data_IF_448066544065
#
_entry.id   IF_448066544065
#
_cell.length_a   1.000
_cell.length_b   1.000
_cell.length_c   1.000
_cell.angle_alpha   90.00
_cell.angle_beta   90.00
_cell.angle_gamma   90.00
#
_symmetry.space_group_name_H-M   'P 1'
#
loop_
_entity.id
_entity.type
_entity.pdbx_description
1 polymer ?
#
# COMPACT_ATOMS: atom_id res chain seq x y z
N UNK A 1 -34.76 11.86 -4.06
CA UNK A 1 -34.62 11.17 -4.90
C UNK A 1 -32.91 10.79 -3.84
N UNK A 2 -32.32 9.75 -3.70
CA UNK A 2 -31.48 9.61 -3.17
C UNK A 2 -30.82 8.95 -4.26
N UNK A 3 -29.69 10.19 -4.79
CA UNK A 3 -28.72 8.47 -5.38
C UNK A 3 -27.54 7.83 -4.45
N UNK A 4 -27.78 6.96 -4.92
CA UNK A 4 -26.93 5.82 -4.90
C UNK A 4 -25.43 5.90 -5.12
N UNK A 5 -24.46 6.46 -4.51
CA UNK A 5 -23.31 6.73 -5.02
C UNK A 5 -22.65 5.14 -4.58
N UNK A 6 -22.91 4.50 -5.50
CA UNK A 6 -21.80 3.31 -6.30
C UNK A 6 -20.51 3.77 -6.31
N UNK A 7 -19.80 3.45 -4.70
CA UNK A 7 -18.21 3.90 -4.85
C UNK A 7 -17.69 2.46 -5.63
N UNK A 8 -17.26 3.05 -6.88
CA UNK A 8 -17.05 1.85 -7.90
C UNK A 8 -16.15 1.52 -7.23
N UNK A 9 -14.83 1.66 -6.25
CA UNK A 9 -13.65 1.30 -6.36
C UNK A 9 -13.88 0.96 -4.65
N UNK A 10 -13.67 -0.34 -4.35
CA UNK A 10 -13.60 -0.20 -2.73
C UNK A 10 -12.17 0.18 -2.46
N UNK A 11 -11.93 1.52 -1.76
CA UNK A 11 -10.81 2.00 -0.90
C UNK A 11 -10.03 1.08 -0.09
N UNK A 12 -10.80 0.05 0.06
CA UNK A 12 -10.05 -1.58 1.30
C UNK A 12 -9.14 -2.33 0.59
N UNK A 13 -8.66 -2.16 -1.27
CA UNK A 13 -7.95 -2.52 -1.92
C UNK A 13 -6.58 -1.99 -1.85
N UNK A 14 -6.40 -0.68 -1.72
CA UNK A 14 -5.38 0.73 -1.71
C UNK A 14 -4.62 1.27 -0.68
N UNK A 15 -3.31 0.44 -0.53
CA UNK A 15 -2.72 1.39 1.15
C UNK A 15 -1.57 2.57 0.52
N UNK A 16 -1.65 3.30 0.73
CA UNK A 16 -0.64 4.72 0.32
C UNK A 16 -1.23 5.66 -0.87
N UNK A 17 -2.20 5.53 -1.62
CA UNK A 17 -2.69 6.24 -2.49
C UNK A 17 -4.14 7.07 -2.22
N UNK A 18 -4.08 7.52 -0.58
CA UNK A 18 -5.01 8.39 -0.02
C UNK A 18 -5.57 10.03 -1.52
N UNK A 19 -4.52 10.12 -1.78
CA UNK A 19 -4.74 11.01 -3.11
C UNK A 19 -5.18 10.88 -4.39
N UNK A 20 -4.81 9.74 -5.37
CA UNK A 20 -5.48 9.05 -6.35
C UNK A 20 -6.52 8.30 -6.25
N UNK A 21 -7.41 8.38 -4.75
CA UNK A 21 -8.58 7.46 -4.84
C UNK A 21 -9.68 8.21 -6.06
N UNK A 22 -9.30 9.58 -6.05
CA UNK A 22 -10.43 10.24 -6.86
C UNK A 22 -10.48 10.09 -8.26
N UNK A 23 -9.14 10.04 -9.07
CA UNK A 23 -9.12 9.52 -10.25
C UNK A 23 -9.05 8.38 -10.49
N UNK A 24 -9.29 7.44 -9.75
CA UNK A 24 -9.91 5.26 -9.94
C UNK A 24 -10.82 5.12 -9.94
N UNK A 25 -12.08 6.08 -9.96
CA UNK A 25 -13.29 5.59 -9.35
C UNK A 25 -13.90 4.77 -10.93
N UNK A 26 -13.16 4.82 -11.78
CA UNK A 26 -14.13 5.08 -12.98
C UNK A 26 -13.68 3.28 -13.68
N UNK A 27 -12.77 2.64 -13.37
CA UNK A 27 -11.86 1.48 -13.89
C UNK A 27 -12.35 0.23 -13.72
N UNK A 28 -12.90 -0.03 -12.87
CA UNK A 28 -13.25 -1.68 -12.42
C UNK A 28 -14.64 -2.12 -11.83
N UNK A 29 -15.61 -2.54 -12.44
CA UNK A 29 -17.06 -4.02 -11.88
C UNK A 29 -16.25 -4.50 -11.47
N UNK A 30 -15.83 -5.18 -10.68
CA UNK A 30 -16.17 -6.84 -10.35
C UNK A 30 -16.02 -6.74 -8.37
N UNK A 31 -17.11 -6.72 -8.19
CA UNK A 31 -17.54 -7.18 -6.78
C UNK A 31 -17.18 -8.37 -6.88
N UNK A 32 -15.97 -8.84 -5.59
CA UNK A 32 -16.67 -10.23 -5.12
C UNK A 32 -15.58 -10.88 -3.93
N UNK A 33 -16.01 -11.17 -3.25
CA UNK A 33 -15.31 -12.41 -1.99
C UNK A 33 -14.61 -11.25 -1.04
N UNK A 34 -15.90 -10.47 -0.27
CA UNK A 34 -14.73 -9.85 0.77
C UNK A 34 -14.26 -10.91 1.83
N UNK A 35 -13.84 -11.71 1.43
CA UNK A 35 -13.71 -12.90 2.90
C UNK A 35 -12.38 -12.86 2.49
N UNK A 36 -11.33 -12.93 3.88
CA UNK A 36 -11.90 -12.43 4.60
C UNK A 36 -11.95 -11.09 5.32
N UNK A 37 -13.53 -10.48 5.85
CA UNK A 37 -13.25 -8.71 6.41
C UNK A 37 -12.01 -8.25 6.54
N UNK A 38 -11.87 -7.08 6.30
CA UNK A 38 -10.36 -6.52 6.50
C UNK A 38 -10.87 -4.92 6.75
N UNK A 39 -10.19 -4.58 7.38
CA UNK A 39 -9.72 -2.66 7.85
C UNK A 39 -8.56 -2.50 7.25
N UNK A 40 -8.30 -1.49 6.54
CA UNK A 40 -7.20 -0.48 6.46
C UNK A 40 -6.95 1.00 7.24
N UNK A 41 -6.61 0.75 7.98
CA UNK A 41 -6.31 2.06 9.31
C UNK A 41 -4.55 2.79 8.72
N UNK A 42 -4.89 4.20 8.91
CA UNK A 42 -3.70 5.34 8.77
C UNK A 42 -4.02 5.38 10.52
N UNK A 43 -2.92 4.52 10.78
CA UNK A 43 -2.57 4.89 12.34
C UNK A 43 -1.75 6.38 12.80
N UNK A 44 -1.16 6.83 11.80
CA UNK A 44 0.05 7.67 11.76
C UNK A 44 0.08 8.35 10.59
N UNK A 45 1.30 9.52 10.33
CA UNK A 45 1.20 9.80 9.09
C UNK A 45 1.73 9.06 8.01
N UNK A 46 2.72 8.37 8.28
CA UNK A 46 3.23 7.39 7.68
C UNK A 46 3.59 6.06 7.86
N UNK A 47 2.20 5.62 8.84
CA UNK A 47 1.91 4.25 9.21
C UNK A 47 0.60 3.78 8.96
N UNK A 48 0.47 2.44 8.68
CA UNK A 48 -0.70 1.97 7.94
C UNK A 48 -0.49 0.66 8.61
N UNK A 49 -2.42 0.58 8.82
CA UNK A 49 -2.08 -1.01 9.47
C UNK A 49 -3.37 -1.76 8.50
N UNK A 50 -3.13 -3.27 8.31
CA UNK A 50 -4.28 -3.74 7.74
C UNK A 50 -4.73 -5.03 8.66
N UNK A 51 -6.02 -5.11 8.87
CA UNK A 51 -5.91 -6.34 9.84
C UNK A 51 -7.37 -6.74 9.16
N UNK A 52 -6.61 -7.97 8.93
CA UNK A 52 -7.78 -9.05 8.61
C UNK A 52 -8.39 -10.32 9.77
N UNK A 53 -9.72 -10.10 9.69
CA UNK A 53 -10.58 -11.29 10.51
C UNK A 53 -10.42 -12.63 10.10
N UNK A 54 -9.51 -13.24 10.38
CA UNK A 54 -9.40 -14.45 10.42
C UNK A 54 -9.15 -15.86 11.05
N UNK A 55 -10.35 -15.41 12.14
CA UNK A 55 -10.64 -16.55 13.38
C UNK A 55 -10.90 -18.02 12.85
N UNK A 56 -10.22 -18.99 13.94
CA UNK A 56 -9.89 -20.07 13.30
C UNK A 56 -8.63 -20.39 12.45
N UNK A 57 -7.95 -20.07 12.20
CA UNK A 57 -6.76 -20.41 11.29
C UNK A 57 -5.70 -19.92 12.51
N UNK A 58 -4.98 -21.01 11.87
CA UNK A 58 -3.43 -20.59 12.99
C UNK A 58 -2.23 -20.23 12.04
N UNK A 59 -1.02 -19.34 12.52
CA UNK A 59 -0.06 -19.22 11.99
C UNK A 59 0.65 -19.43 10.85
N UNK A 60 0.63 -20.81 10.63
CA UNK A 60 1.38 -21.86 10.06
C UNK A 60 0.07 -22.13 8.68
N UNK A 61 -1.27 -22.02 9.10
CA UNK A 61 -2.18 -21.77 7.99
C UNK A 61 -2.28 -20.41 6.80
N UNK A 62 -1.83 -20.09 7.64
CA UNK A 62 -1.46 -18.37 6.89
C UNK A 62 -0.32 -17.88 6.39
N UNK A 63 -0.14 -17.29 4.81
CA UNK A 63 0.96 -16.94 4.32
C UNK A 63 0.99 -15.22 3.75
N UNK A 64 1.83 -14.44 3.71
CA UNK A 64 2.14 -13.25 3.75
C UNK A 64 3.00 -12.81 2.74
N UNK A 65 2.99 -12.68 1.28
CA UNK A 65 4.22 -12.14 0.83
C UNK A 65 3.93 -11.05 0.16
N UNK A 66 5.09 -10.33 -0.09
CA UNK A 66 5.24 -8.64 -1.15
C UNK A 66 5.89 -9.29 -2.54
N UNK A 67 5.58 -8.95 -3.28
CA UNK A 67 6.05 -8.89 -4.85
C UNK A 67 5.47 -7.83 -5.54
N UNK A 68 6.47 -7.01 -6.16
CA UNK A 68 6.03 -6.16 -7.35
C UNK A 68 5.18 -4.94 -6.87
N UNK A 69 5.12 -4.67 -5.51
CA UNK A 69 3.97 -3.77 -4.57
C UNK A 69 2.95 -4.35 -4.59
N UNK A 70 2.52 -5.42 -4.74
CA UNK A 70 1.35 -6.49 -4.25
C UNK A 70 1.71 -7.06 -3.37
N UNK A 71 0.55 -7.07 -2.18
CA UNK A 71 0.62 -7.82 -0.63
C UNK A 71 -0.01 -8.71 -0.70
N UNK A 72 -0.05 -9.85 -1.32
CA UNK A 72 -0.82 -11.03 -1.15
C UNK A 72 -0.70 -11.90 0.34
N UNK A 73 -2.20 -12.14 0.89
CA UNK A 73 -2.50 -12.94 1.99
C UNK A 73 -2.84 -13.93 1.83
N UNK A 74 -2.98 -15.00 1.96
CA UNK A 74 -3.54 -16.38 1.60
C UNK A 74 -3.52 -17.26 3.08
N UNK A 75 -4.91 -17.79 2.82
CA UNK A 75 -5.41 -18.74 4.06
C UNK A 75 -5.69 -20.07 3.89
N UNK A 76 -4.82 -20.98 3.98
CA UNK A 76 -5.86 -22.35 3.55
C UNK A 76 -5.87 -23.37 5.28
N UNK A 77 -6.91 -23.65 5.61
CA UNK A 77 -7.45 -24.30 6.69
C UNK A 77 -7.37 -25.56 6.60
N UNK A 78 -6.49 -26.36 7.17
CA UNK A 78 -6.53 -28.16 7.41
C UNK A 78 -7.70 -28.57 7.96
N UNK A 79 -8.74 -28.87 6.96
CA UNK A 79 -9.92 -28.99 7.41
C UNK A 79 -9.45 -30.86 8.23
N UNK A 80 -9.56 -30.72 9.66
CA UNK A 80 -10.05 -31.86 10.48
C UNK A 80 -11.17 -32.49 10.64
N UNK A 81 -11.86 -33.03 9.57
CA UNK A 81 -13.18 -34.03 9.56
C UNK A 81 -14.28 -33.84 10.65
N UNK A 82 -14.09 -32.24 11.14
CA UNK A 82 -15.82 -32.50 12.11
C UNK A 82 -16.68 -32.24 11.55
N UNK A 83 -17.48 -32.49 11.68
CA UNK A 83 -18.69 -32.69 12.05
C UNK A 83 -19.64 -31.63 12.66
N UNK A 84 -20.58 -31.04 11.71
CA UNK A 84 -20.38 -29.19 12.14
C UNK A 84 -22.39 -29.36 12.17
N UNK A 85 -22.92 -29.55 13.48
CA UNK A 85 -24.22 -28.96 13.12
C UNK A 85 -24.93 -27.59 12.52
N UNK A 86 -24.02 -26.71 12.45
CA UNK A 86 -24.24 -25.66 12.19
C UNK A 86 -22.51 -25.12 12.34
N UNK A 87 -22.51 -23.99 11.08
CA UNK A 87 -21.47 -23.64 10.61
C UNK A 87 -21.69 -22.12 10.41
N UNK A 88 -21.08 -21.18 11.20
CA UNK A 88 -21.20 -19.97 11.02
C UNK A 88 -19.89 -19.45 10.63
N UNK A 89 -18.84 -20.08 11.44
CA UNK A 89 -17.28 -19.51 11.35
C UNK A 89 -16.93 -19.56 9.76
N UNK A 90 -16.29 -18.99 8.86
CA UNK A 90 -16.23 -19.69 7.80
C UNK A 90 -14.41 -19.45 7.67
N UNK A 91 -13.65 -20.95 7.15
CA UNK A 91 -12.44 -21.02 7.67
C UNK A 91 -11.87 -21.81 5.95
N UNK A 92 -13.18 -21.03 5.39
CA UNK A 92 -12.52 -21.31 3.65
C UNK A 92 -11.27 -20.76 3.31
N UNK A 93 -10.52 -21.83 2.12
CA UNK A 93 -9.37 -21.12 1.54
C UNK A 93 -9.75 -19.47 0.83
N UNK A 94 -8.87 -18.79 1.75
CA UNK A 94 -9.09 -17.75 0.51
C UNK A 94 -7.67 -16.80 0.16
N UNK A 95 -7.35 -16.35 -0.80
CA UNK A 95 -6.19 -15.34 -1.09
C UNK A 95 -6.91 -13.51 -1.56
N UNK A 96 -6.37 -12.94 -0.75
CA UNK A 96 -6.44 -11.49 -0.45
C UNK A 96 -5.39 -10.88 -1.37
N UNK A 97 -5.63 -9.53 -2.06
CA UNK A 97 -4.28 -8.66 -2.02
C UNK A 97 -4.74 -7.65 -2.54
N UNK A 98 -3.56 -6.73 -1.41
CA UNK A 98 -3.85 -5.54 -1.56
C UNK A 98 -2.29 -4.73 -2.51
N UNK A 99 -2.56 -3.51 -3.27
CA UNK A 99 -2.16 -2.87 -4.00
C UNK A 99 -0.80 -1.61 -3.27
N UNK A 100 0.12 -1.83 -3.21
CA UNK A 100 0.57 -0.77 -2.27
C UNK A 100 1.63 0.26 -2.91
N UNK A 101 1.29 1.37 -2.65
CA UNK A 101 1.84 2.58 -3.25
C UNK A 101 3.71 2.35 -3.41
N UNK A 102 4.32 3.08 -4.60
CA UNK A 102 5.86 3.22 -4.81
C UNK A 102 6.68 2.81 -3.27
N UNK A 103 6.37 3.65 -2.26
CA UNK A 103 7.28 3.84 -1.22
C UNK A 103 6.85 3.12 0.14
N UNK A 104 5.32 2.29 -0.04
CA UNK A 104 4.94 1.61 0.93
C UNK A 104 5.17 1.02 1.46
N UNK A 105 6.15 -0.09 2.56
CA UNK A 105 6.96 -1.28 2.47
C UNK A 105 6.21 -2.50 3.49
N UNK A 106 6.49 -3.18 3.62
CA UNK A 106 5.47 -4.03 5.05
C UNK A 106 6.80 -4.23 6.40
N UNK A 107 6.64 -4.05 7.85
CA UNK A 107 7.14 -3.48 8.56
C UNK A 107 7.17 -4.90 9.34
N UNK A 108 5.78 -5.54 9.60
CA UNK A 108 5.43 -7.12 10.10
C UNK A 108 4.34 -7.40 10.04
N UNK A 109 3.88 -8.56 10.32
CA UNK A 109 2.55 -8.76 10.77
C UNK A 109 2.46 -9.72 12.16
N UNK A 110 1.37 -9.35 13.10
CA UNK A 110 1.02 -10.89 14.20
C UNK A 110 -0.29 -10.97 13.65
N UNK A 111 -0.30 -12.12 14.20
CA UNK A 111 -1.71 -12.79 14.26
C UNK A 111 -2.33 -12.64 16.34
N UNK A 112 -3.22 -11.80 16.13
CA UNK A 112 -3.92 -11.72 17.29
C UNK A 112 -5.11 -12.25 17.74
N UNK A 113 -5.87 -12.82 18.33
CA UNK A 113 -7.26 -12.90 19.15
C UNK A 113 -7.97 -12.88 17.31
N UNK A 114 -7.94 -13.79 16.71
CA UNK A 114 -8.16 -14.41 15.21
C UNK A 114 -7.93 -13.14 14.32
N UNK A 115 -7.66 -12.05 14.61
CA UNK A 115 -6.93 -10.91 14.03
C UNK A 115 -5.66 -11.07 13.16
N UNK A 116 -5.07 -11.03 11.76
CA UNK A 116 -4.04 -10.83 11.54
C UNK A 116 -3.83 -9.31 11.17
N UNK A 117 -2.61 -8.85 11.90
CA UNK A 117 -2.68 -7.25 11.96
C UNK A 117 -1.45 -7.57 10.89
N UNK A 118 -1.42 -6.70 9.63
CA UNK A 118 -0.18 -6.10 9.10
C UNK A 118 0.50 -4.93 9.17
N UNK A 119 1.71 -4.39 9.43
CA UNK A 119 1.96 -3.07 9.62
C UNK A 119 2.89 -2.44 8.27
N UNK A 120 2.37 -1.72 8.02
CA UNK A 120 3.31 -1.10 6.61
C UNK A 120 3.15 0.23 7.00
N UNK A 121 4.58 1.15 6.29
CA UNK A 121 5.26 2.17 6.40
C UNK A 121 5.86 2.47 5.20
N UNK A 122 5.18 4.10 5.25
CA UNK A 122 5.27 4.75 3.95
C UNK A 122 6.72 5.57 4.34
N UNK A 123 7.79 5.06 3.25
CA UNK A 123 9.19 5.29 3.65
C UNK A 123 9.51 6.44 2.73
N UNK A 124 9.18 7.65 3.31
CA UNK A 124 9.54 8.75 2.07
C UNK A 124 11.27 8.99 1.67
N UNK A 125 11.61 8.67 0.18
CA UNK A 125 13.00 8.53 -0.08
C UNK A 125 13.60 10.26 0.60
N UNK A 126 15.03 10.17 0.72
CA UNK A 126 15.57 11.19 0.85
C UNK A 126 15.52 12.22 0.32
N UNK A 127 15.81 11.91 -1.44
CA UNK A 127 15.61 12.73 -2.24
C UNK A 127 14.09 13.39 -2.86
N UNK A 128 13.05 13.37 -2.14
CA UNK A 128 11.66 13.52 -1.73
C UNK A 128 11.71 14.52 -0.59
N UNK A 129 12.52 14.49 0.58
CA UNK A 129 12.89 15.11 2.05
C UNK A 129 12.73 16.63 1.21
N UNK A 130 12.10 17.50 2.41
CA UNK A 130 12.94 19.12 2.18
C UNK A 130 14.09 19.40 2.46
N UNK A 131 14.93 19.98 2.22
CA UNK A 131 16.31 20.15 2.20
C UNK A 131 16.25 21.53 2.47
N UNK A 132 17.19 22.29 3.23
CA UNK A 132 17.43 23.76 2.83
C UNK A 132 18.53 23.74 2.30
N UNK A 133 18.57 24.61 1.30
CA UNK A 133 19.75 25.17 0.62
C UNK A 133 20.23 26.26 0.83
N UNK A 134 21.77 26.24 0.87
CA UNK A 134 22.07 27.95 1.39
C UNK A 134 21.79 28.43 0.76
N UNK A 135 22.10 30.00 0.40
CA UNK A 135 22.11 30.55 -0.38
C UNK A 135 23.84 31.18 -0.15
N UNK A 136 24.90 30.61 -1.17
CA UNK A 136 26.01 30.80 -1.58
C UNK A 136 26.57 31.66 -2.47
N UNK A 137 27.90 31.49 -2.84
CA UNK A 137 28.15 32.12 -4.27
C UNK A 137 27.87 31.08 -5.53
N UNK A 138 27.47 31.55 -6.35
CA UNK A 138 27.00 30.93 -7.31
C UNK A 138 28.26 30.78 -8.27
N UNK A 139 29.25 30.25 -8.56
CA UNK A 139 30.33 30.08 -9.35
C UNK A 139 29.60 29.19 -10.62
N UNK A 140 29.58 30.43 -11.53
CA UNK A 140 28.77 29.63 -12.58
C UNK A 140 29.50 28.84 -13.46
N UNK A 141 28.95 27.62 -14.09
CA UNK A 141 29.99 26.97 -14.93
C UNK A 141 29.73 27.94 -16.19
N UNK A 142 30.82 28.83 -16.25
CA UNK A 142 31.56 28.96 -17.19
C UNK A 142 32.49 27.88 -18.06
N UNK A 143 32.12 27.99 -19.05
CA UNK A 143 32.37 27.09 -20.15
C UNK A 143 33.55 27.53 -20.63
N UNK A 144 34.68 27.81 -19.97
CA UNK A 144 35.92 28.33 -20.66
C UNK A 144 36.02 28.80 -22.08
N UNK A 145 35.26 28.17 -23.04
CA UNK A 145 35.29 27.86 -24.84
C UNK A 145 34.61 29.30 -25.44
N UNK A 146 33.53 30.09 -25.02
CA UNK A 146 32.67 30.80 -25.22
C UNK A 146 33.55 32.73 -25.00
N UNK A 147 34.17 32.60 -23.90
CA UNK A 147 34.45 33.79 -23.35
C UNK A 147 35.75 34.53 -23.91
N UNK A 148 36.63 33.53 -24.69
CA UNK A 148 37.41 33.78 -25.51
C UNK A 148 37.49 34.65 -26.33
N UNK A 149 36.44 33.95 -27.63
CA UNK A 149 36.43 34.59 -28.60
C UNK A 149 35.40 36.37 -28.61
N UNK A 150 34.74 36.00 -28.04
CA UNK A 150 34.19 37.40 -27.54
C UNK A 150 34.88 38.33 -27.15
N UNK A 151 36.69 38.34 -26.30
CA UNK A 151 36.92 39.37 -26.16
C UNK A 151 37.93 39.86 -27.22
N UNK A 152 37.86 38.66 -28.53
CA UNK A 152 39.00 39.04 -29.55
C UNK A 152 38.16 39.80 -30.70
N UNK A 153 36.64 39.58 -30.58
CA UNK A 153 35.80 40.86 -31.61
C UNK A 153 35.64 42.06 -31.27
N UNK A 154 35.95 42.47 -29.77
CA UNK A 154 35.74 44.01 -28.95
C UNK A 154 37.01 44.75 -29.03
N UNK A 155 38.25 44.53 -30.20
CA UNK A 155 39.34 45.12 -30.18
C UNK A 155 39.37 45.93 -31.35
#
# INVERSE_FOLDING_TARGET
MTGIKTNLFPRSTFVGFDHLFDQLEHATRHAHDHYPPHNILKVGETDYLIELAVAGFHRDELTIEVKDRTLTVTGEHQSKGREYIHRGISTKKFKRTFRLSEHVQVHGADLVDGILAIELKYVVPEELRPRKIEIGHYEGITNDTDTKQLLQEAS
#
